data_IF_411326111318
#
_entry.id   IF_411326111318
#
_cell.length_a   1.000
_cell.length_b   1.000
_cell.length_c   1.000
_cell.angle_alpha   90.00
_cell.angle_beta   90.00
_cell.angle_gamma   90.00
#
_symmetry.space_group_name_H-M   'P 1'
#
loop_
_entity.id
_entity.type
_entity.pdbx_description
1 polymer ?
#
# COMPACT_ATOMS: atom_id res chain seq x y z
N UNK A 1 -9.15 -2.72 -12.30
CA UNK A 1 -10.65 -1.85 -11.86
C UNK A 1 -9.92 -0.63 -11.38
N UNK A 2 -11.12 0.40 -11.02
CA UNK A 2 -10.88 1.67 -10.42
C UNK A 2 -11.59 1.37 -9.14
N UNK A 3 -11.44 2.40 -8.43
CA UNK A 3 -11.54 2.72 -7.12
C UNK A 3 -11.68 4.18 -6.66
N UNK A 4 -12.54 4.50 -5.96
CA UNK A 4 -12.92 5.81 -5.21
C UNK A 4 -12.12 5.53 -3.91
N UNK A 5 -10.95 6.39 -3.63
CA UNK A 5 -10.42 6.78 -2.45
C UNK A 5 -11.03 8.00 -1.24
N UNK A 6 -11.26 8.05 -0.15
CA UNK A 6 -11.64 9.31 0.24
C UNK A 6 -11.04 9.32 1.52
N UNK A 7 -10.30 10.67 1.64
CA UNK A 7 -9.67 10.32 3.47
C UNK A 7 -10.23 12.13 4.06
N UNK A 8 -10.16 11.72 5.07
CA UNK A 8 -10.65 13.17 6.49
C UNK A 8 -9.09 13.07 6.92
N UNK A 9 -7.67 14.04 7.04
CA UNK A 9 -7.40 14.39 8.46
C UNK A 9 -7.86 14.90 9.81
N UNK A 10 -7.30 14.04 10.87
CA UNK A 10 -7.61 14.86 11.71
C UNK A 10 -6.72 15.29 12.74
N UNK A 11 -6.61 16.33 13.30
CA UNK A 11 -5.82 17.29 14.82
C UNK A 11 -5.67 16.61 15.90
N UNK A 12 -4.71 17.17 16.91
CA UNK A 12 -4.76 16.95 18.13
C UNK A 12 -5.86 17.78 18.72
N UNK A 13 -5.91 17.64 19.75
CA UNK A 13 -7.38 18.86 20.32
C UNK A 13 -6.58 19.99 20.95
N UNK A 14 -7.33 21.19 20.42
CA UNK A 14 -6.60 22.41 19.98
C UNK A 14 -6.12 23.11 19.09
N UNK A 15 -5.67 22.05 18.07
CA UNK A 15 -4.89 21.73 17.38
C UNK A 15 -5.21 23.25 15.50
N UNK A 16 -4.86 23.10 14.74
CA UNK A 16 -5.60 23.74 13.75
C UNK A 16 -6.33 23.33 13.29
N UNK A 17 -7.24 23.71 12.63
CA UNK A 17 -8.77 23.09 11.51
C UNK A 17 -7.79 21.97 11.00
N UNK A 18 -8.10 20.96 10.51
CA UNK A 18 -7.52 20.00 9.24
C UNK A 18 -7.98 20.47 7.88
N UNK A 19 -6.74 20.02 7.11
CA UNK A 19 -7.92 20.29 5.31
C UNK A 19 -9.35 19.55 5.39
N UNK A 20 -9.65 20.07 4.54
CA UNK A 20 -10.63 19.12 3.95
C UNK A 20 -11.11 18.17 3.41
N UNK A 21 -11.67 17.36 3.64
CA UNK A 21 -11.50 15.86 3.27
C UNK A 21 -10.98 15.91 1.52
N UNK A 22 -10.30 14.69 0.87
CA UNK A 22 -9.72 14.90 -0.20
C UNK A 22 -10.09 13.31 -0.71
N UNK A 23 -10.19 13.51 -2.13
CA UNK A 23 -10.84 12.24 -2.74
C UNK A 23 -9.72 12.00 -3.87
N UNK A 24 -9.45 10.75 -4.54
CA UNK A 24 -8.87 10.05 -5.60
C UNK A 24 -9.37 9.19 -6.05
N UNK A 25 -9.35 9.02 -7.87
CA UNK A 25 -9.97 7.93 -8.14
C UNK A 25 -8.67 6.84 -8.99
N UNK A 26 -8.17 5.74 -7.99
CA UNK A 26 -6.90 5.26 -8.24
C UNK A 26 -7.43 4.31 -9.75
N UNK A 27 -6.46 3.65 -10.40
CA UNK A 27 -6.92 2.62 -10.92
C UNK A 27 -5.74 1.25 -10.13
N UNK A 28 -6.37 0.25 -9.64
CA UNK A 28 -5.97 -1.04 -9.33
C UNK A 28 -5.48 -2.13 -10.20
N UNK A 29 -4.30 -2.01 -10.77
CA UNK A 29 -3.47 -3.51 -11.52
C UNK A 29 -4.77 -4.66 -11.43
N UNK A 30 -4.81 -5.24 -12.63
CA UNK A 30 -5.46 -6.50 -12.30
C UNK A 30 -4.75 -7.44 -11.90
N UNK A 31 -4.98 -8.19 -10.99
CA UNK A 31 -4.65 -9.16 -10.35
C UNK A 31 -4.88 -10.85 -10.67
N UNK A 32 -3.95 -11.54 -11.15
CA UNK A 32 -4.73 -12.87 -11.49
C UNK A 32 -5.57 -13.89 -10.87
N UNK A 33 -5.67 -13.48 -9.46
CA UNK A 33 -6.23 -14.22 -8.59
C UNK A 33 -6.74 -13.39 -6.97
N UNK A 34 -8.03 -13.18 -6.65
CA UNK A 34 -8.30 -12.03 -5.62
C UNK A 34 -8.21 -13.25 -4.66
N UNK A 35 -7.26 -12.83 -3.61
CA UNK A 35 -7.56 -13.49 -2.28
C UNK A 35 -6.79 -12.89 -1.23
N UNK A 36 -6.51 -11.42 -1.58
CA UNK A 36 -5.65 -10.99 -0.84
C UNK A 36 -6.16 -9.26 -0.10
N UNK A 37 -5.82 -8.97 0.72
CA UNK A 37 -6.16 -7.26 1.70
C UNK A 37 -6.27 -6.36 0.38
N UNK A 38 -7.36 -5.26 0.53
CA UNK A 38 -6.67 -3.37 0.11
C UNK A 38 -6.10 -2.94 0.18
N UNK A 39 -4.78 -2.76 -0.13
CA UNK A 39 -3.67 -1.56 1.20
C UNK A 39 -3.77 -0.54 0.17
N UNK A 40 -3.89 0.55 1.14
CA UNK A 40 -3.57 1.78 0.68
C UNK A 40 -2.77 2.34 1.13
N UNK A 41 -2.05 3.33 0.67
CA UNK A 41 -0.53 4.04 0.72
C UNK A 41 -1.00 5.39 0.44
N UNK A 42 -0.65 6.64 1.04
CA UNK A 42 -0.51 7.81 1.19
C UNK A 42 0.63 8.48 0.93
N UNK A 43 0.92 9.48 0.28
CA UNK A 43 2.02 10.27 -0.18
C UNK A 43 1.83 11.70 0.20
N UNK A 44 2.63 12.37 -0.15
CA UNK A 44 3.10 13.60 -0.48
C UNK A 44 2.05 14.41 -1.75
N UNK A 45 1.81 15.26 -1.70
CA UNK A 45 0.19 16.12 -3.13
C UNK A 45 -0.21 15.27 -3.08
N UNK A 46 -0.95 14.49 -2.07
CA UNK A 46 -2.49 14.12 -2.33
C UNK A 46 -2.50 12.56 -3.23
N UNK A 47 -1.46 12.38 -3.22
CA UNK A 47 -1.08 11.15 -4.18
C UNK A 47 -1.56 9.78 -3.42
N UNK A 48 -2.23 8.56 -3.79
CA UNK A 48 -2.49 7.48 -3.21
C UNK A 48 -2.12 6.46 -4.13
N UNK A 49 -1.75 5.39 -3.76
CA UNK A 49 -1.97 4.28 -4.47
C UNK A 49 -2.74 3.02 -3.39
N UNK A 50 -3.20 2.24 -4.55
CA UNK A 50 -4.14 1.15 -3.91
C UNK A 50 -3.76 0.17 -4.37
N UNK A 51 -3.15 -0.82 -3.83
CA UNK A 51 -2.66 -2.49 -3.90
C UNK A 51 -3.03 -3.69 -3.81
N UNK A 52 -3.71 -4.75 -3.94
CA UNK A 52 -4.32 -6.00 -3.55
C UNK A 52 -3.30 -7.06 -3.30
N UNK A 53 -3.16 -7.45 -1.82
CA UNK A 53 -1.64 -8.13 -1.84
C UNK A 53 -2.35 -9.14 -0.92
N UNK A 54 -1.90 -10.45 -0.15
CA UNK A 54 -1.36 -11.44 0.57
C UNK A 54 -0.46 -10.99 1.46
N UNK A 55 0.40 -10.47 0.74
CA UNK A 55 1.94 -10.34 1.55
C UNK A 55 2.03 -8.53 2.43
N UNK A 56 2.68 -8.68 3.17
CA UNK A 56 2.90 -7.18 4.09
C UNK A 56 3.85 -6.46 2.70
N UNK A 57 4.17 -4.83 3.10
CA UNK A 57 5.04 -4.63 2.29
C UNK A 57 6.45 -4.24 2.13
N UNK A 58 6.92 -5.25 3.17
CA UNK A 58 8.43 -5.52 2.98
C UNK A 58 8.57 -7.06 2.73
N UNK A 59 7.71 -7.46 1.71
CA UNK A 59 8.06 -8.97 1.12
C UNK A 59 8.11 -8.57 0.14
N UNK A 60 8.94 -9.95 -0.56
CA UNK A 60 9.57 -9.30 -2.22
C UNK A 60 8.54 -9.48 -3.12
N UNK A 61 7.54 -10.39 -2.96
CA UNK A 61 6.42 -10.16 -3.95
C UNK A 61 5.22 -9.23 -4.05
N UNK A 62 5.65 -8.23 -2.67
CA UNK A 62 4.98 -7.50 -2.79
C UNK A 62 5.26 -6.87 -3.60
N UNK A 63 3.54 -6.31 -4.31
CA UNK A 63 2.93 -5.99 -5.67
C UNK A 63 3.14 -4.05 -5.75
N UNK A 64 4.19 -3.90 -5.73
CA UNK A 64 5.06 -2.56 -5.27
C UNK A 64 6.29 -2.05 -6.17
N UNK A 65 7.22 -1.07 -6.44
CA UNK A 65 8.20 -0.65 -6.85
C UNK A 65 8.82 -0.48 -5.52
N UNK A 66 10.16 -0.53 -5.43
CA UNK A 66 10.83 0.22 -4.05
C UNK A 66 10.84 1.02 -3.97
N UNK A 67 10.92 1.91 -4.95
CA UNK A 67 10.53 3.78 -5.09
C UNK A 67 9.47 4.24 -3.99
N UNK A 68 8.61 3.08 -4.31
CA UNK A 68 6.70 3.35 -3.90
C UNK A 68 6.82 3.01 -2.68
N UNK A 69 7.53 2.10 -1.99
CA UNK A 69 7.58 1.02 -0.52
C UNK A 69 8.85 2.04 0.03
N UNK A 70 9.25 2.89 0.09
CA UNK A 70 9.87 4.37 0.88
C UNK A 70 8.66 4.39 1.87
N UNK A 71 9.54 4.69 3.61
CA UNK A 71 10.68 3.82 3.84
C UNK A 71 10.60 2.48 3.72
N UNK A 72 9.70 1.87 3.31
CA UNK A 72 9.57 0.37 3.60
C UNK A 72 11.13 -0.02 3.15
N UNK A 73 11.41 -1.01 3.67
CA UNK A 73 12.15 -1.88 2.43
C UNK A 73 12.06 -3.54 2.47
N UNK A 74 12.20 -3.80 1.60
CA UNK A 74 12.02 -5.38 0.97
C UNK A 74 13.09 -6.57 2.48
N UNK A 75 12.20 -7.37 3.18
CA UNK A 75 12.86 -7.76 4.28
C UNK A 75 14.27 -8.62 3.44
N UNK A 76 15.10 -8.66 3.98
CA UNK A 76 16.41 -9.76 3.64
C UNK A 76 16.16 -11.08 3.97
N UNK A 77 15.02 -11.33 5.19
CA UNK A 77 14.91 -12.86 5.83
C UNK A 77 13.92 -13.43 4.97
N UNK A 78 13.01 -12.31 4.59
CA UNK A 78 11.85 -13.25 3.71
C UNK A 78 12.63 -13.37 2.24
N UNK A 79 13.68 -12.57 1.89
CA UNK A 79 14.22 -12.87 0.53
C UNK A 79 14.77 -14.07 0.84
N UNK A 80 15.72 -14.31 1.46
CA UNK A 80 16.19 -15.48 1.66
C UNK A 80 15.28 -16.87 1.90
N UNK A 81 14.02 -16.61 2.33
CA UNK A 81 13.41 -17.44 2.84
C UNK A 81 12.26 -17.57 1.40
N UNK A 82 12.27 -17.07 0.53
CA UNK A 82 11.72 -17.29 -1.12
C UNK A 82 12.78 -17.69 -1.67
N UNK A 83 13.85 -17.84 -1.82
CA UNK A 83 15.30 -18.17 -2.64
C UNK A 83 15.28 -19.85 -2.00
N UNK A 84 15.07 -20.10 -0.93
CA UNK A 84 14.78 -21.63 -0.47
C UNK A 84 13.57 -22.21 -0.45
N UNK A 85 12.62 -21.48 -1.26
CA UNK A 85 11.57 -22.03 -1.73
C UNK A 85 10.37 -22.72 -0.53
N UNK A 86 10.47 -22.09 0.78
CA UNK A 86 9.89 -22.73 1.67
C UNK A 86 8.64 -22.23 2.25
N UNK A 87 8.01 -21.28 1.42
CA UNK A 87 6.84 -20.19 1.56
C UNK A 87 5.69 -21.28 1.55
N UNK A 88 4.87 -21.48 2.31
CA UNK A 88 3.16 -22.19 1.84
C UNK A 88 2.66 -21.00 1.28
N UNK A 89 1.84 -21.10 0.06
CA UNK A 89 1.31 -20.97 -0.90
C UNK A 89 -0.40 -19.80 -0.52
#
# INVERSE_FOLDING_TARGET
MKVKVQWSYDTTQGGPRPPPPQEAVVEIPEYSKRTGDNQAHFYPDHKVKVVVSNYGIEHPRYPMSEEDKLPWKTSKQLLEYEKEGRLPE
#
